data_IF_683091154386
#
_entry.id   IF_683091154386
#
_cell.length_a   1.000
_cell.length_b   1.000
_cell.length_c   1.000
_cell.angle_alpha   90.00
_cell.angle_beta   90.00
_cell.angle_gamma   90.00
#
_symmetry.space_group_name_H-M   'P 1'
#
loop_
_entity.id
_entity.type
_entity.pdbx_description
1 polymer ?
#
# COMPACT_ATOMS: atom_id res chain seq x y z
N UNK A 1 2.59 7.80 -15.16
CA UNK A 1 4.07 8.96 -14.65
C UNK A 1 4.11 9.98 -14.09
N UNK A 2 3.68 10.66 -15.10
CA UNK A 2 3.52 12.05 -14.43
C UNK A 2 2.21 12.59 -14.27
N UNK A 3 2.23 13.14 -12.93
CA UNK A 3 0.63 14.26 -12.76
C UNK A 3 0.86 14.99 -11.84
N UNK A 4 -0.30 16.25 -11.88
CA UNK A 4 -0.10 17.29 -10.09
C UNK A 4 -1.25 16.52 -9.48
N UNK A 5 -0.98 16.59 -8.61
CA UNK A 5 -1.71 16.76 -7.17
C UNK A 5 -2.38 17.54 -6.80
N UNK A 6 -3.30 18.31 -5.71
CA UNK A 6 -3.67 19.73 -5.82
C UNK A 6 -4.81 19.37 -4.36
N UNK A 7 -3.80 19.86 -3.16
CA UNK A 7 -4.93 19.22 -2.29
C UNK A 7 -4.87 21.08 -1.28
N UNK A 8 -6.42 21.41 -1.08
CA UNK A 8 -6.49 22.70 -0.19
C UNK A 8 -6.21 22.46 1.23
N UNK A 9 -6.14 21.14 1.51
CA UNK A 9 -5.68 20.58 2.94
C UNK A 9 -4.79 20.29 3.14
N UNK A 10 -4.06 20.42 4.58
CA UNK A 10 -2.41 19.75 5.28
C UNK A 10 -2.65 18.43 4.79
N UNK A 11 -3.62 17.97 4.37
CA UNK A 11 -2.96 16.04 4.12
C UNK A 11 -3.75 15.87 2.88
N UNK A 12 -3.75 15.11 2.53
CA UNK A 12 -3.90 13.58 1.72
C UNK A 12 -5.12 13.43 2.15
N UNK A 13 -6.58 13.26 1.76
CA UNK A 13 -8.13 12.58 1.66
C UNK A 13 -8.18 10.82 2.47
N UNK A 14 -8.24 10.61 3.48
CA UNK A 14 -8.19 8.96 3.61
C UNK A 14 -9.25 8.33 3.31
N UNK A 15 -10.53 9.21 2.48
CA UNK A 15 -11.34 8.65 1.58
C UNK A 15 -11.63 7.26 2.46
N UNK A 16 -12.29 6.44 2.51
CA UNK A 16 -12.51 4.92 3.11
C UNK A 16 -11.37 3.94 3.52
N UNK A 17 -9.94 4.23 3.29
CA UNK A 17 -8.76 3.87 4.01
C UNK A 17 -8.33 3.20 3.22
N UNK A 18 -8.58 2.79 1.55
CA UNK A 18 -8.21 1.90 0.71
C UNK A 18 -7.33 2.54 -0.75
N UNK A 19 -7.19 2.64 -1.22
CA UNK A 19 -6.95 2.76 -2.76
C UNK A 19 -8.15 2.98 -3.85
N UNK A 20 -9.15 2.23 -3.29
CA UNK A 20 -10.18 2.18 -4.56
C UNK A 20 -10.77 3.63 -4.79
N UNK A 21 -10.70 4.42 -3.62
CA UNK A 21 -11.78 5.56 -4.51
C UNK A 21 -10.38 6.67 -5.43
N UNK A 22 -8.86 6.45 -5.34
CA UNK A 22 -7.97 7.07 -6.06
C UNK A 22 -8.07 6.14 -7.11
N UNK A 23 -8.66 5.17 -7.19
CA UNK A 23 -8.24 4.53 -8.71
C UNK A 23 -9.38 4.66 -9.53
N UNK A 24 -10.71 5.13 -9.05
CA UNK A 24 -12.28 5.51 -9.63
C UNK A 24 -11.49 7.19 -10.07
N UNK A 25 -11.00 7.82 -9.34
CA UNK A 25 -10.76 8.98 -9.59
C UNK A 25 -9.41 9.11 -11.01
N UNK A 26 -8.93 8.24 -10.56
CA UNK A 26 -8.18 8.06 -11.93
C UNK A 26 -8.53 7.71 -13.60
N UNK A 27 -9.07 6.74 -13.32
CA UNK A 27 -10.06 5.99 -14.26
C UNK A 27 -11.00 7.17 -14.73
N UNK A 28 -11.67 8.11 -14.14
CA UNK A 28 -12.42 9.28 -14.29
C UNK A 28 -12.00 9.81 -15.28
N UNK A 29 -10.33 10.36 -14.75
CA UNK A 29 -9.72 11.27 -15.50
C UNK A 29 -9.07 11.14 -16.47
N UNK A 30 -8.74 9.43 -16.74
CA UNK A 30 -8.33 8.81 -18.29
C UNK A 30 -6.69 8.62 -17.92
N UNK A 31 -6.15 8.03 -18.86
CA UNK A 31 -4.25 8.20 -19.03
C UNK A 31 -3.88 8.86 -20.49
N UNK A 32 -3.37 9.77 -20.46
CA UNK A 32 -2.78 10.13 -21.82
C UNK A 32 -1.09 9.37 -22.15
N UNK A 33 -1.11 9.05 -22.99
CA UNK A 33 0.64 8.19 -23.72
C UNK A 33 1.46 9.78 -23.97
N UNK A 34 2.59 9.57 -23.15
CA UNK A 34 3.57 10.30 -23.95
C UNK A 34 4.62 9.68 -24.75
N UNK A 35 5.00 10.24 -25.58
CA UNK A 35 5.94 9.95 -26.45
C UNK A 35 7.35 9.76 -26.10
N UNK A 36 7.51 9.96 -24.81
CA UNK A 36 8.54 9.24 -23.85
C UNK A 36 8.97 8.14 -23.16
N UNK A 37 9.83 7.26 -23.51
CA UNK A 37 9.88 6.33 -22.54
C UNK A 37 9.94 6.42 -20.73
N UNK A 38 9.37 5.39 -20.74
CA UNK A 38 9.05 4.89 -19.48
C UNK A 38 10.96 4.86 -18.76
N UNK A 39 10.87 5.62 -18.20
CA UNK A 39 12.29 4.98 -16.81
C UNK A 39 11.63 4.35 -16.05
N UNK A 40 12.63 2.99 -15.68
CA UNK A 40 12.09 1.92 -14.52
C UNK A 40 13.56 1.98 -14.15
N UNK A 41 13.33 1.64 -12.64
CA UNK A 41 14.30 1.47 -11.97
C UNK A 41 14.81 -0.82 -11.59
N UNK A 42 15.35 -1.20 -11.84
CA UNK A 42 15.95 -2.46 -11.99
C UNK A 42 16.96 -2.67 -11.34
N UNK A 43 16.06 -3.38 -10.22
CA UNK A 43 17.49 -4.45 -8.86
C UNK A 43 18.27 -5.03 -9.83
N UNK A 44 19.51 -4.94 -9.50
CA UNK A 44 20.89 -5.88 -9.99
C UNK A 44 21.44 -6.13 -9.23
N UNK A 45 21.45 -6.17 -7.85
CA UNK A 45 21.63 -7.25 -6.39
C UNK A 45 20.65 -7.15 -5.52
N UNK A 46 20.46 -8.22 -4.18
CA UNK A 46 19.74 -7.48 -3.60
C UNK A 46 20.05 -7.12 -2.11
N UNK A 47 18.89 -6.08 -1.83
CA UNK A 47 19.19 -5.22 -0.59
C UNK A 47 18.33 -5.48 0.33
N UNK A 48 18.84 -5.75 1.03
CA UNK A 48 18.11 -5.91 2.98
C UNK A 48 18.11 -4.77 3.83
N UNK A 49 16.85 -4.41 4.40
CA UNK A 49 16.84 -3.81 5.50
C UNK A 49 16.37 -4.41 7.07
N UNK A 50 17.03 -4.23 7.88
CA UNK A 50 16.15 -4.46 9.21
C UNK A 50 16.11 -3.68 10.21
N UNK A 51 15.14 -3.83 10.77
CA UNK A 51 14.37 -2.73 11.87
C UNK A 51 13.20 -3.04 12.55
N UNK A 52 13.61 -3.07 13.75
CA UNK A 52 12.82 -3.47 15.00
C UNK A 52 11.85 -4.53 14.82
N UNK A 53 12.98 -5.47 14.33
CA UNK A 53 12.22 -6.85 13.79
C UNK A 53 11.07 -6.83 13.07
N UNK A 54 11.34 -5.78 11.75
CA UNK A 54 10.88 -5.99 10.54
C UNK A 54 12.10 -6.17 9.84
N UNK A 55 11.37 -6.57 8.69
CA UNK A 55 12.86 -6.49 7.30
C UNK A 55 11.97 -6.52 5.78
N UNK A 56 12.78 -5.77 4.94
CA UNK A 56 12.33 -5.52 4.15
C UNK A 56 13.46 -6.16 2.93
N UNK A 57 13.13 -7.17 1.56
CA UNK A 57 14.05 -7.04 0.88
C UNK A 57 14.08 -7.25 -0.83
N UNK A 58 14.63 -6.02 -1.61
CA UNK A 58 14.38 -5.96 -2.54
C UNK A 58 15.48 -7.12 -3.17
N UNK A 59 15.12 -7.87 -4.15
CA UNK A 59 16.06 -8.83 -5.46
C UNK A 59 15.70 -9.11 -6.43
N UNK A 60 16.80 -9.05 -7.27
CA UNK A 60 16.81 -9.14 -8.45
C UNK A 60 15.54 -10.62 -9.40
N UNK A 61 14.65 -9.98 -10.15
CA UNK A 61 14.09 -11.29 -10.84
C UNK A 61 14.98 -12.44 -11.08
N UNK A 62 14.33 -13.54 -10.85
CA UNK A 62 15.04 -14.81 -11.80
C UNK A 62 14.77 -15.30 -13.30
N UNK A 63 16.77 -15.11 -13.63
CA UNK A 63 17.01 -15.31 -14.56
C UNK A 63 16.18 -15.99 -15.27
N UNK A 64 15.89 -15.51 -16.65
CA UNK A 64 15.08 -16.86 -18.24
C UNK A 64 14.02 -16.26 -17.46
N UNK A 65 13.61 -15.20 -17.40
CA UNK A 65 12.10 -14.36 -17.53
C UNK A 65 11.69 -13.43 -18.64
N UNK A 66 10.78 -13.28 -19.26
CA UNK A 66 10.67 -13.17 -20.97
C UNK A 66 9.79 -11.57 -20.16
N UNK A 67 9.34 -11.29 -19.18
CA UNK A 67 8.98 -10.57 -19.15
C UNK A 67 9.64 -8.90 -17.82
N UNK A 68 9.00 -8.17 -18.08
CA UNK A 68 9.93 -7.12 -16.86
C UNK A 68 8.51 -6.79 -15.76
N UNK A 69 8.42 -6.70 -14.33
CA UNK A 69 7.94 -6.46 -13.30
C UNK A 69 8.59 -6.59 -11.98
N UNK A 70 7.16 -6.61 -11.15
CA UNK A 70 7.52 -6.39 -9.50
C UNK A 70 6.90 -7.72 -8.64
N UNK A 71 7.08 -8.75 -8.64
CA UNK A 71 6.72 -10.02 -7.70
C UNK A 71 6.93 -9.45 -6.48
N UNK A 72 5.32 -9.23 -5.54
CA UNK A 72 5.83 -8.88 -4.43
C UNK A 72 5.46 -10.38 -2.66
N UNK A 73 5.97 -10.13 -1.89
CA UNK A 73 5.73 -11.17 -0.98
C UNK A 73 5.98 -10.63 -0.03
N UNK A 74 4.77 -10.24 1.31
CA UNK A 74 4.67 -9.55 2.31
C UNK A 74 4.10 -10.61 3.57
N UNK A 75 4.71 -10.48 4.98
CA UNK A 75 3.78 -11.29 6.03
C UNK A 75 3.75 -10.51 6.88
N UNK A 76 3.10 -10.64 7.75
CA UNK A 76 2.31 -10.10 8.44
C UNK A 76 2.51 -11.39 10.17
N UNK A 77 2.79 -10.37 11.46
CA UNK A 77 2.44 -11.49 12.75
C UNK A 77 2.64 -10.51 14.11
N UNK A 78 0.84 -10.54 14.00
CA UNK A 78 0.50 -9.87 15.38
C UNK A 78 -0.47 -10.53 16.19
N UNK A 79 -0.12 -10.05 17.45
CA UNK A 79 -0.48 -10.98 18.85
C UNK A 79 -1.80 -11.09 18.08
N UNK A 80 -2.86 -10.11 18.07
CA UNK A 80 -4.40 -10.34 18.18
C UNK A 80 -4.40 -11.15 17.54
N UNK A 81 -5.43 -12.64 17.72
CA UNK A 81 -6.05 -13.62 16.98
C UNK A 81 -6.60 -13.20 15.91
N UNK A 82 -7.12 -12.09 16.06
CA UNK A 82 -8.09 -11.42 14.76
C UNK A 82 -7.17 -10.87 13.56
N UNK A 83 -5.73 -11.17 13.74
CA UNK A 83 -4.90 -11.12 12.51
C UNK A 83 -4.03 -12.05 12.49
N UNK A 84 -3.19 -12.37 13.20
CA UNK A 84 -2.31 -13.07 13.56
C UNK A 84 -1.58 -12.88 12.35
N UNK A 85 -0.63 -14.31 12.56
CA UNK A 85 0.35 -14.87 11.40
C UNK A 85 -0.72 -14.93 9.64
N UNK A 86 -0.03 -14.04 8.75
CA UNK A 86 -0.41 -13.98 7.16
C UNK A 86 0.50 -13.80 6.42
N UNK A 87 0.40 -14.68 5.48
CA UNK A 87 1.57 -14.34 4.23
C UNK A 87 0.95 -13.76 3.37
N UNK A 88 1.24 -13.39 1.91
CA UNK A 88 0.69 -13.02 0.78
C UNK A 88 1.26 -12.62 -0.22
N UNK A 89 1.54 -13.37 -1.18
CA UNK A 89 2.31 -13.23 -2.76
C UNK A 89 1.64 -13.00 -3.85
N UNK A 90 1.80 -11.82 -4.30
CA UNK A 90 0.88 -11.71 -5.69
C UNK A 90 2.10 -10.96 -7.05
N UNK A 91 1.82 -11.30 -8.16
CA UNK A 91 2.59 -10.65 -9.05
C UNK A 91 2.06 -9.26 -8.88
N UNK A 92 2.70 -7.95 -8.95
CA UNK A 92 1.96 -6.55 -9.38
C UNK A 92 1.64 -6.63 -10.59
N UNK A 93 0.38 -6.98 -11.59
CA UNK A 93 -0.33 -6.38 -12.63
C UNK A 93 -1.15 -5.48 -11.86
N UNK A 94 -1.70 -4.88 -13.41
CA UNK A 94 -2.79 -3.59 -13.31
C UNK A 94 -3.56 -4.48 -12.72
N UNK A 95 -4.13 -5.60 -13.02
CA UNK A 95 -5.21 -6.37 -12.61
C UNK A 95 -5.10 -6.82 -11.67
N UNK A 96 -4.25 -7.64 -11.24
CA UNK A 96 -4.03 -7.89 -9.81
C UNK A 96 -3.94 -6.74 -8.67
N UNK A 97 -3.50 -6.01 -8.83
CA UNK A 97 -3.27 -4.97 -7.97
C UNK A 97 -5.16 -4.30 -8.19
N UNK A 98 -5.78 -4.10 -8.86
CA UNK A 98 -7.48 -3.50 -9.14
C UNK A 98 -8.04 -4.69 -7.95
N UNK A 99 -8.08 -5.97 -8.34
CA UNK A 99 -8.45 -7.38 -7.52
C UNK A 99 -8.34 -7.54 -6.37
N UNK A 100 -7.18 -7.58 -6.00
CA UNK A 100 -6.38 -7.73 -4.54
C UNK A 100 -5.72 -7.09 -3.86
N UNK A 101 -5.83 -5.78 -4.14
CA UNK A 101 -5.03 -5.13 -3.01
C UNK A 101 -5.46 -3.65 -3.15
N UNK A 102 -6.58 -3.08 -4.31
CA UNK A 102 -6.76 -1.56 -4.28
C UNK A 102 -7.78 -1.59 -3.41
N UNK A 103 -8.89 -2.68 -2.87
CA UNK A 103 -10.01 -2.38 -1.99
C UNK A 103 -9.66 -2.59 -0.58
N UNK A 104 -8.03 -3.08 -0.01
CA UNK A 104 -7.78 -3.33 1.03
C UNK A 104 -7.88 -2.08 2.03
N UNK A 105 -8.67 -2.07 2.50
CA UNK A 105 -8.37 -0.80 3.89
C UNK A 105 -7.52 -0.73 4.90
N UNK A 106 -6.85 0.40 5.48
CA UNK A 106 -5.99 0.77 6.71
C UNK A 106 -6.68 0.23 7.88
N UNK A 107 -6.31 -0.39 8.91
CA UNK A 107 -6.00 -0.78 10.36
C UNK A 107 -4.77 -0.40 10.97
N UNK A 108 -5.37 -0.03 12.35
CA UNK A 108 -4.55 0.23 13.35
C UNK A 108 -5.25 -0.27 14.44
N UNK A 109 -4.54 -0.50 15.04
CA UNK A 109 -4.81 -0.84 17.17
C UNK A 109 -5.71 0.17 18.09
N UNK A 110 -6.58 -0.05 18.40
CA UNK A 110 -7.47 0.48 19.28
C UNK A 110 -6.81 1.28 20.11
N UNK A 111 -5.72 0.50 20.90
CA UNK A 111 -4.60 1.44 21.83
C UNK A 111 -4.24 2.51 21.00
N UNK A 112 -2.94 1.87 19.78
CA UNK A 112 -2.97 3.01 19.29
C UNK A 112 -3.42 4.49 18.38
N UNK A 113 -4.88 4.26 17.96
CA UNK A 113 -5.61 5.05 17.71
C UNK A 113 -6.09 5.99 19.14
N UNK A 114 -5.76 5.51 20.26
CA UNK A 114 -5.66 6.57 21.46
C UNK A 114 -4.59 7.04 21.63
N UNK A 115 -3.80 6.84 21.65
CA UNK A 115 -2.60 7.21 21.60
C UNK A 115 -1.76 8.38 20.64
N UNK A 116 -2.65 8.27 19.39
CA UNK A 116 -2.44 9.30 18.61
C UNK A 116 -3.19 10.09 18.67
N UNK A 117 -4.57 9.85 19.07
CA UNK A 117 -5.28 10.99 19.33
C UNK A 117 -4.95 11.87 20.69
N UNK A 118 -4.33 11.58 21.73
CA UNK A 118 -3.78 11.80 22.46
C UNK A 118 -2.80 12.86 22.24
N UNK A 119 -1.45 12.49 21.17
CA UNK A 119 -0.70 13.18 20.79
C UNK A 119 -1.16 14.63 19.78
N UNK A 120 -2.86 14.62 19.41
CA UNK A 120 -3.05 15.44 18.39
C UNK A 120 -3.56 15.17 17.34
N UNK A 121 -2.45 13.56 16.89
CA UNK A 121 -3.14 13.01 15.64
C UNK A 121 -4.03 12.43 15.16
N UNK A 122 -4.50 11.96 14.08
CA UNK A 122 -5.76 11.23 13.71
C UNK A 122 -6.64 11.77 13.96
N UNK A 123 -7.15 12.97 14.34
CA UNK A 123 -8.65 13.92 14.42
C UNK A 123 -9.78 13.56 13.38
N UNK A 124 -9.15 13.01 11.84
CA UNK A 124 -9.81 12.40 11.02
C UNK A 124 -10.22 10.98 10.82
N UNK A 125 -9.66 10.02 12.09
CA UNK A 125 -10.06 8.56 11.99
C UNK A 125 -11.21 8.27 13.18
N UNK A 126 -12.76 8.55 12.34
CA UNK A 126 -13.82 7.81 13.03
C UNK A 126 -13.45 6.22 12.71
N UNK A 127 -14.62 5.65 13.58
CA UNK A 127 -14.20 3.92 13.97
C UNK A 127 -14.99 3.70 12.79
N UNK A 128 -15.50 4.51 11.95
CA UNK A 128 -16.36 3.54 10.64
C UNK A 128 -15.21 3.56 9.51
N UNK A 129 -14.04 4.21 9.71
CA UNK A 129 -12.89 3.89 8.60
C UNK A 129 -11.97 3.02 8.78
N UNK A 130 -11.48 2.83 9.89
CA UNK A 130 -10.70 1.51 10.08
C UNK A 130 -11.49 0.22 11.18
N UNK A 131 -11.35 -1.20 10.40
CA UNK A 131 -11.80 -2.11 11.26
C UNK A 131 -11.12 -2.30 12.54
N UNK A 132 -11.90 -2.03 13.61
CA UNK A 132 -11.23 -1.94 15.08
C UNK A 132 -11.92 -3.81 15.23
N UNK A 133 -10.46 -4.73 15.08
CA UNK A 133 -10.68 -5.91 15.77
C UNK A 133 -10.74 -6.25 17.34
N UNK A 134 -12.13 -6.27 17.93
CA UNK A 134 -12.72 -6.29 18.80
C UNK A 134 -12.95 -7.53 19.00
N UNK A 135 -12.82 -8.49 20.09
CA UNK A 135 -12.95 -9.64 20.41
C UNK A 135 -11.51 -10.49 20.12
#
# INVERSE_FOLDING_TARGET
>A
DNAIIEVDGPEIPIFDGSAAPFLFLIDCAGIADLATPRDMIEVLRPVTVSENGATATLAPLPAGRSWVGLDLTMSIDFPASAIGQQSFALRLTEEGFRAELARCRTFAMAQEIKQLRAAGLARGGSLAKCRGGGG
#
